data_IF_649668139696
#
_entry.id   IF_649668139696
#
_cell.length_a   1.000
_cell.length_b   1.000
_cell.length_c   1.000
_cell.angle_alpha   90.00
_cell.angle_beta   90.00
_cell.angle_gamma   90.00
#
_symmetry.space_group_name_H-M   'P 1'
#
loop_
_entity.id
_entity.type
_entity.pdbx_description
1 polymer ?
#
# COMPACT_ATOMS: atom_id res chain seq x y z
N UNK A 1 0.09 24.47 14.17
CA UNK A 1 -1.25 24.43 14.29
C UNK A 1 -1.45 24.15 12.74
N UNK A 2 -2.41 23.01 12.18
CA UNK A 2 -2.88 22.24 10.93
C UNK A 2 -4.19 23.82 10.63
N UNK A 3 -4.64 24.55 10.91
CA UNK A 3 -5.34 25.45 10.93
C UNK A 3 -4.71 26.66 9.91
N UNK A 4 -3.99 27.28 11.05
CA UNK A 4 -2.83 28.53 10.79
C UNK A 4 -2.20 28.34 9.18
N UNK A 5 -1.28 26.89 9.49
CA UNK A 5 -1.13 26.22 8.27
C UNK A 5 -1.47 25.99 6.79
N UNK A 6 -2.86 26.04 6.69
CA UNK A 6 -3.69 26.37 5.98
C UNK A 6 -4.07 28.00 5.49
N UNK A 7 -4.71 27.88 6.33
CA UNK A 7 -4.68 29.74 6.15
C UNK A 7 -3.20 30.54 5.55
N UNK A 8 -2.33 30.19 5.78
CA UNK A 8 -1.11 30.25 4.86
C UNK A 8 -1.02 29.84 3.94
N UNK A 9 -1.11 28.82 3.53
CA UNK A 9 -0.84 28.08 2.21
C UNK A 9 -2.30 28.60 0.99
N UNK A 10 -3.52 29.01 1.69
CA UNK A 10 -4.76 29.58 0.92
C UNK A 10 -4.53 30.93 0.91
N UNK A 11 -3.60 32.04 1.54
CA UNK A 11 -3.32 33.15 1.51
C UNK A 11 -2.13 33.41 0.58
N UNK A 12 -1.26 32.75 0.30
CA UNK A 12 -0.27 32.42 -0.67
C UNK A 12 -0.74 31.88 -1.86
N UNK A 13 -1.50 31.08 -2.44
CA UNK A 13 -2.17 31.03 -3.66
C UNK A 13 -2.97 31.88 -3.91
N UNK A 14 -3.73 32.51 -2.64
CA UNK A 14 -4.46 33.79 -3.44
C UNK A 14 -3.76 34.66 -4.14
N UNK A 15 -2.96 35.05 -3.27
CA UNK A 15 -1.66 36.33 -3.70
C UNK A 15 -0.99 35.56 -5.40
N UNK A 16 -0.57 34.46 -5.01
CA UNK A 16 -0.22 34.29 -6.37
C UNK A 16 -1.35 33.95 -7.81
N UNK A 17 -2.39 33.82 -7.31
CA UNK A 17 -3.60 33.76 -8.44
C UNK A 17 -3.81 35.31 -8.77
N UNK A 18 -4.00 36.14 -7.83
CA UNK A 18 -4.13 37.91 -8.25
C UNK A 18 -3.14 38.65 -8.53
N UNK A 19 -1.80 38.43 -7.78
CA UNK A 19 -0.44 39.31 -8.15
C UNK A 19 -0.18 39.03 -9.41
N UNK A 20 -0.29 37.50 -9.44
CA UNK A 20 0.93 36.84 -10.36
C UNK A 20 2.46 36.30 -9.80
N UNK A 21 2.14 36.39 -8.40
CA UNK A 21 3.94 36.08 -7.81
C UNK A 21 4.45 34.61 -7.75
N UNK A 22 5.61 34.56 -8.37
CA UNK A 22 6.16 33.47 -7.98
C UNK A 22 6.70 33.30 -6.92
N UNK A 23 6.04 31.90 -5.90
CA UNK A 23 6.13 31.43 -4.50
C UNK A 23 7.49 30.39 -4.47
N UNK A 24 8.23 30.75 -3.47
CA UNK A 24 9.04 29.23 -3.77
C UNK A 24 9.54 29.18 -2.23
N UNK A 25 8.60 27.95 -1.64
CA UNK A 25 8.54 27.37 -0.19
C UNK A 25 8.71 26.29 -0.12
N UNK A 26 9.41 26.43 1.29
CA UNK A 26 10.33 24.72 1.88
C UNK A 26 8.92 24.59 2.57
N UNK A 27 8.63 23.15 2.31
CA UNK A 27 7.88 22.09 3.13
C UNK A 27 7.91 20.88 3.44
N UNK A 28 7.93 20.47 4.93
CA UNK A 28 8.14 19.47 4.95
C UNK A 28 7.20 18.20 5.00
N UNK A 29 5.46 19.32 4.92
CA UNK A 29 4.77 17.75 4.69
C UNK A 29 4.14 17.63 2.94
N UNK A 30 5.08 16.51 2.52
CA UNK A 30 4.69 16.21 1.67
C UNK A 30 2.73 16.38 0.90
N UNK A 31 2.12 15.88 1.39
CA UNK A 31 0.59 15.85 1.20
C UNK A 31 0.57 17.34 1.18
N UNK A 32 0.85 18.29 1.97
CA UNK A 32 0.98 20.23 2.06
C UNK A 32 1.26 20.17 0.40
N UNK A 33 2.53 20.07 0.09
CA UNK A 33 3.15 20.48 -0.70
C UNK A 33 2.49 19.54 -2.17
N UNK A 34 1.83 18.96 -2.47
CA UNK A 34 1.37 18.43 -3.50
C UNK A 34 0.08 18.79 -3.33
N UNK A 35 -0.73 19.46 -2.48
CA UNK A 35 -1.90 19.75 -2.46
C UNK A 35 -1.93 21.08 -3.26
N UNK A 36 -0.94 22.37 -2.84
CA UNK A 36 -0.73 23.61 -3.23
C UNK A 36 0.19 23.96 -4.10
N UNK A 37 0.86 23.32 -4.48
CA UNK A 37 2.07 23.43 -5.23
C UNK A 37 1.50 22.25 -6.81
N UNK A 38 2.14 23.75 -7.76
CA UNK A 38 2.14 23.47 -9.22
C UNK A 38 2.87 22.05 -9.93
N UNK A 39 4.42 22.56 -9.13
CA UNK A 39 5.78 22.46 -8.91
C UNK A 39 6.25 22.09 -7.71
N UNK A 40 6.93 20.33 -8.01
CA UNK A 40 7.36 20.31 -6.45
C UNK A 40 9.23 20.03 -7.36
N UNK A 41 10.21 20.37 -6.29
CA UNK A 41 11.36 19.29 -6.10
C UNK A 41 11.63 18.86 -5.11
N UNK A 42 12.35 17.76 -5.08
CA UNK A 42 12.21 17.07 -4.03
C UNK A 42 13.92 16.98 -3.93
N UNK A 43 14.65 17.47 -2.19
CA UNK A 43 15.81 17.32 -2.50
C UNK A 43 15.99 15.83 -1.25
N UNK A 44 17.20 15.70 -1.56
CA UNK A 44 18.04 14.48 -0.47
C UNK A 44 19.09 14.79 -1.11
N UNK A 45 20.15 14.28 0.39
CA UNK A 45 21.37 14.38 0.59
C UNK A 45 21.59 15.40 -0.31
N UNK A 46 21.36 17.20 -0.35
CA UNK A 46 22.35 18.10 -0.57
C UNK A 46 21.68 18.09 -2.07
N UNK A 47 20.99 17.26 -2.55
CA UNK A 47 20.92 16.79 -3.90
C UNK A 47 19.47 17.20 -4.67
N UNK A 48 18.98 17.93 -6.04
CA UNK A 48 17.92 17.47 -6.70
C UNK A 48 17.40 15.92 -7.18
N UNK A 49 16.73 15.02 -6.11
CA UNK A 49 15.75 13.84 -6.16
C UNK A 49 15.10 13.75 -7.57
N UNK A 50 14.39 14.65 -7.68
CA UNK A 50 13.27 14.73 -8.75
C UNK A 50 13.10 16.21 -8.65
N UNK A 51 12.06 16.59 -9.74
CA UNK A 51 11.83 17.83 -10.15
C UNK A 51 10.54 17.55 -10.79
N UNK A 52 9.20 18.17 -10.89
CA UNK A 52 8.31 18.47 -11.84
C UNK A 52 6.63 18.05 -10.96
N UNK A 53 5.82 18.13 -11.63
CA UNK A 53 4.37 17.93 -11.49
C UNK A 53 4.27 17.15 -9.83
N UNK A 54 3.70 17.35 -8.91
CA UNK A 54 2.96 16.40 -7.79
C UNK A 54 3.52 14.68 -8.21
N UNK A 55 2.34 14.50 -8.67
CA UNK A 55 2.31 12.90 -9.72
C UNK A 55 3.57 12.24 -10.05
N UNK A 56 4.47 13.12 -11.01
CA UNK A 56 5.51 12.89 -11.26
C UNK A 56 6.74 12.71 -9.89
N UNK A 57 7.06 13.29 -9.25
CA UNK A 57 7.68 13.49 -8.17
C UNK A 57 7.04 12.67 -6.96
N UNK A 58 5.85 12.23 -6.50
CA UNK A 58 5.33 11.71 -5.56
C UNK A 58 5.06 10.24 -5.86
N UNK A 59 6.03 9.48 -6.18
CA UNK A 59 6.12 8.15 -6.80
C UNK A 59 6.74 7.56 -5.27
N UNK A 60 5.95 5.83 -5.03
CA UNK A 60 6.91 5.18 -4.47
C UNK A 60 8.22 4.82 -4.67
N UNK A 61 9.06 5.03 -5.39
CA UNK A 61 10.58 4.89 -5.53
C UNK A 61 11.08 6.11 -4.71
N UNK A 62 10.45 7.25 -5.31
CA UNK A 62 10.98 8.71 -4.72
C UNK A 62 10.95 8.58 -3.15
N UNK A 63 9.40 8.69 -2.37
CA UNK A 63 8.58 9.07 -1.34
C UNK A 63 9.89 7.37 -0.04
N UNK A 64 9.82 6.44 -1.10
CA UNK A 64 10.34 5.30 0.18
C UNK A 64 11.60 5.63 0.04
N UNK A 65 12.64 6.08 -1.01
CA UNK A 65 13.94 6.38 -0.74
C UNK A 65 14.07 7.66 0.40
N UNK A 66 13.30 8.45 0.25
CA UNK A 66 12.99 9.64 0.84
C UNK A 66 13.29 9.47 2.51
N UNK A 67 11.75 9.14 2.84
CA UNK A 67 11.46 8.44 4.06
C UNK A 67 11.95 7.24 5.11
N UNK A 68 12.57 6.33 4.28
CA UNK A 68 12.83 4.79 4.37
C UNK A 68 11.78 4.34 5.15
N UNK A 69 10.68 4.56 5.01
CA UNK A 69 9.36 3.87 4.94
C UNK A 69 8.52 3.48 3.84
N UNK A 70 7.81 1.96 3.97
CA UNK A 70 7.31 1.67 3.56
C UNK A 70 5.98 2.89 3.28
N UNK A 71 4.88 3.32 2.42
CA UNK A 71 3.96 3.70 2.08
C UNK A 71 3.31 3.42 0.33
N UNK A 72 1.87 3.75 1.14
CA UNK A 72 0.63 3.91 0.63
C UNK A 72 0.42 5.27 -0.51
N UNK A 73 0.60 5.59 -1.97
CA UNK A 73 0.33 6.72 -2.50
C UNK A 73 -1.00 6.21 -3.22
N UNK A 74 -2.17 7.09 -2.71
CA UNK A 74 -3.18 7.00 -3.46
C UNK A 74 -3.70 8.16 -4.09
N UNK A 75 -4.60 8.51 -5.14
CA UNK A 75 -5.64 9.89 -5.33
C UNK A 75 -6.15 10.62 -3.86
N UNK A 76 -5.68 11.58 -3.85
CA UNK A 76 -6.52 12.38 -3.08
C UNK A 76 -8.14 12.59 -3.69
N UNK A 77 -9.35 11.97 -3.21
CA UNK A 77 -10.77 12.32 -4.17
C UNK A 77 -11.25 13.82 -4.38
N UNK A 78 -10.54 14.41 -2.98
CA UNK A 78 -11.14 16.21 -3.06
C UNK A 78 -9.87 16.87 -3.70
N UNK A 79 -9.05 16.46 -4.08
CA UNK A 79 -7.88 17.57 -4.50
C UNK A 79 -7.20 16.78 -5.86
N UNK A 80 -7.38 15.58 -6.16
CA UNK A 80 -7.03 15.21 -7.40
C UNK A 80 -5.70 14.83 -7.75
N UNK A 81 -5.00 15.09 -5.94
CA UNK A 81 -3.66 14.95 -6.32
C UNK A 81 -2.65 13.81 -5.44
N UNK A 82 -1.55 13.44 -5.80
CA UNK A 82 -1.35 12.36 -4.73
C UNK A 82 -1.03 12.74 -3.19
N UNK A 83 -1.53 12.21 -2.75
CA UNK A 83 -1.60 11.81 -0.92
C UNK A 83 -0.69 10.30 -0.70
N UNK A 84 0.58 10.67 0.33
CA UNK A 84 0.82 9.77 0.73
C UNK A 84 0.20 9.36 1.83
N UNK A 85 0.18 7.98 2.55
CA UNK A 85 -0.32 7.43 4.05
C UNK A 85 0.77 6.68 3.98
N UNK A 86 1.35 7.04 5.33
CA UNK A 86 2.75 6.09 6.22
C UNK A 86 2.30 5.14 6.38
N UNK A 87 2.95 3.78 6.00
CA UNK A 87 2.51 2.95 6.92
C UNK A 87 3.01 2.19 7.54
N UNK A 88 4.64 1.89 7.70
CA UNK A 88 5.64 1.77 8.63
C UNK A 88 6.80 1.86 8.31
N UNK A 89 8.01 1.91 8.82
CA UNK A 89 9.55 2.21 9.00
C UNK A 89 10.00 1.12 7.84
N UNK A 90 10.64 1.52 7.15
CA UNK A 90 11.24 0.39 6.73
C UNK A 90 12.52 -0.34 7.86
N UNK A 91 12.70 -1.22 8.35
CA UNK A 91 13.43 -2.23 8.93
C UNK A 91 14.79 -2.53 7.94
N UNK A 92 15.71 -2.29 7.90
CA UNK A 92 16.78 -3.53 7.73
C UNK A 92 16.62 -5.43 7.31
N UNK A 93 16.32 -4.84 6.38
CA UNK A 93 15.92 -6.80 5.72
C UNK A 93 17.13 -7.65 6.25
N UNK A 94 16.84 -8.75 6.67
CA UNK A 94 17.24 -10.07 7.36
C UNK A 94 17.99 -9.85 6.49
N UNK A 95 19.70 -10.30 6.43
CA UNK A 95 20.73 -10.72 5.62
C UNK A 95 20.19 -12.28 5.27
N UNK A 96 19.72 -11.97 3.74
CA UNK A 96 19.39 -13.34 3.14
C UNK A 96 17.95 -13.47 2.11
N UNK A 97 17.44 -14.12 1.57
CA UNK A 97 16.27 -13.88 0.77
C UNK A 97 15.19 -14.22 1.47
N UNK A 98 14.47 -13.25 1.47
CA UNK A 98 12.82 -13.59 2.61
C UNK A 98 12.15 -15.18 1.95
N UNK A 99 11.60 -15.58 3.59
CA UNK A 99 11.14 -16.64 2.77
C UNK A 99 9.76 -16.20 2.38
N UNK A 100 9.22 -16.64 1.32
CA UNK A 100 8.01 -16.69 0.30
C UNK A 100 7.06 -17.96 1.45
N UNK A 101 5.85 -16.96 1.68
CA UNK A 101 4.59 -17.09 2.75
C UNK A 101 3.50 -17.45 1.66
N UNK A 102 2.65 -18.11 1.41
CA UNK A 102 1.27 -17.72 1.32
C UNK A 102 0.20 -18.31 1.94
N UNK A 103 -0.73 -17.06 2.40
CA UNK A 103 -1.57 -16.92 3.38
C UNK A 103 -2.97 -17.32 2.76
N UNK A 104 -3.57 -18.44 3.41
CA UNK A 104 -4.90 -19.10 2.92
C UNK A 104 -5.74 -18.55 4.20
N UNK A 105 -6.46 -17.87 3.99
CA UNK A 105 -7.39 -16.65 4.55
C UNK A 105 -8.53 -15.70 3.72
N UNK A 106 -9.30 -15.75 4.37
CA UNK A 106 -10.62 -14.99 3.87
C UNK A 106 -12.03 -14.28 4.84
N UNK A 107 -11.55 -14.75 6.07
CA UNK A 107 -12.85 -14.62 6.99
C UNK A 107 -12.31 -13.60 8.56
N UNK A 108 -11.67 -12.32 7.98
CA UNK A 108 -11.05 -11.73 8.90
C UNK A 108 -10.27 -12.48 10.58
N UNK A 109 -9.71 -13.64 10.45
CA UNK A 109 -9.03 -14.45 10.46
C UNK A 109 -7.38 -14.25 10.79
N UNK A 110 -6.53 -14.14 9.63
CA UNK A 110 -5.57 -13.86 9.20
C UNK A 110 -4.90 -11.81 9.47
N UNK A 111 -6.10 -11.15 9.26
CA UNK A 111 -5.37 -9.95 10.21
C UNK A 111 -3.93 -9.27 10.53
N UNK A 112 -3.93 -9.88 12.07
CA UNK A 112 -3.11 -10.29 12.85
C UNK A 112 -1.68 -10.99 12.50
N UNK A 113 -2.06 -11.83 11.83
CA UNK A 113 -1.00 -13.00 11.36
C UNK A 113 -0.11 -12.50 10.23
N UNK A 114 -1.11 -11.52 9.02
CA UNK A 114 -0.43 -10.83 8.15
C UNK A 114 0.40 -9.52 8.79
N UNK A 115 0.04 -8.86 9.37
CA UNK A 115 0.85 -7.70 10.07
C UNK A 115 2.08 -8.33 10.73
N UNK A 116 2.18 -9.63 11.61
CA UNK A 116 3.28 -9.90 12.25
C UNK A 116 4.37 -10.52 10.94
N UNK A 117 3.76 -11.36 10.29
CA UNK A 117 4.37 -11.68 9.40
C UNK A 117 5.55 -11.02 8.14
N UNK A 118 4.63 -9.74 7.87
CA UNK A 118 5.35 -8.79 7.03
C UNK A 118 6.52 -7.79 7.89
N UNK A 119 6.00 -8.01 9.23
CA UNK A 119 6.87 -6.78 9.76
C UNK A 119 8.07 -7.71 10.22
N UNK A 120 8.13 -9.13 10.35
CA UNK A 120 9.12 -10.00 10.55
C UNK A 120 10.15 -10.26 9.02
N UNK A 121 9.30 -9.57 8.02
CA UNK A 121 9.95 -9.09 6.78
C UNK A 121 9.83 -10.41 5.63
N UNK A 122 9.16 -11.34 5.55
CA UNK A 122 8.62 -12.13 5.18
C UNK A 122 8.34 -11.68 3.92
N UNK A 123 8.18 -12.60 2.81
CA UNK A 123 7.49 -11.96 1.37
C UNK A 123 6.18 -13.07 1.03
N UNK A 124 4.87 -12.56 1.47
CA UNK A 124 3.51 -12.26 1.27
C UNK A 124 2.95 -12.57 -0.06
N UNK A 125 1.62 -13.90 0.06
CA UNK A 125 0.68 -13.78 -0.96
C UNK A 125 -0.50 -14.49 -0.32
N UNK A 126 -1.66 -13.90 -0.25
CA UNK A 126 -2.89 -14.56 0.24
C UNK A 126 -3.96 -14.80 -0.63
N UNK A 127 -5.01 -15.76 -0.22
CA UNK A 127 -6.04 -15.93 -1.30
C UNK A 127 -6.20 -17.26 -0.68
N UNK A 128 -7.78 -17.09 -1.08
CA UNK A 128 -8.64 -16.42 -1.87
C UNK A 128 -9.35 -15.50 -0.99
N UNK A 129 -9.68 -14.45 -1.09
CA UNK A 129 -9.95 -13.62 0.47
C UNK A 129 -11.59 -12.63 -0.48
N UNK A 130 -12.32 -12.25 0.55
CA UNK A 130 -13.76 -11.91 0.15
C UNK A 130 -13.30 -10.07 0.00
N UNK A 131 -13.66 -9.46 -0.75
CA UNK A 131 -14.00 -8.25 -0.64
C UNK A 131 -14.43 -7.30 0.26
N UNK A 132 -14.21 -6.41 0.79
CA UNK A 132 -14.67 -6.17 1.97
C UNK A 132 -14.29 -6.89 3.53
N UNK A 133 -13.99 -8.01 3.10
CA UNK A 133 -13.25 -8.62 4.46
C UNK A 133 -11.95 -8.08 5.12
N UNK A 134 -11.41 -7.85 6.63
CA UNK A 134 -10.20 -7.08 6.99
C UNK A 134 -8.79 -8.09 6.17
N UNK A 135 -9.19 -9.25 5.60
CA UNK A 135 -8.16 -10.24 5.42
C UNK A 135 -7.85 -9.44 3.53
N UNK A 136 -8.69 -8.78 3.48
CA UNK A 136 -8.68 -8.22 2.15
C UNK A 136 -8.20 -6.51 2.14
N UNK A 137 -8.85 -6.05 2.94
CA UNK A 137 -8.17 -4.63 3.47
C UNK A 137 -6.88 -4.93 4.01
N UNK A 138 -6.56 -5.43 4.78
CA UNK A 138 -5.07 -5.36 4.81
C UNK A 138 -3.80 -6.04 3.74
N UNK A 139 -4.50 -6.91 2.76
CA UNK A 139 -3.58 -7.46 2.10
C UNK A 139 -3.52 -6.22 0.62
N UNK A 140 -4.55 -5.45 0.58
CA UNK A 140 -4.62 -4.15 -0.07
C UNK A 140 -3.70 -3.13 0.55
N UNK A 141 -3.91 -2.90 1.89
CA UNK A 141 -3.11 -2.11 2.56
C UNK A 141 -1.85 -2.27 2.69
N UNK A 142 -1.12 -3.25 2.78
CA UNK A 142 0.10 -4.23 3.16
C UNK A 142 0.67 -3.95 1.29
N UNK A 143 0.13 -4.00 0.36
CA UNK A 143 0.21 -4.29 -1.20
C UNK A 143 0.55 -5.86 -1.25
N UNK A 144 -0.16 -6.66 -0.31
CA UNK A 144 0.00 -7.93 -0.74
C UNK A 144 -0.32 -8.39 -1.95
N UNK A 145 0.16 -9.33 -2.76
CA UNK A 145 -0.54 -10.20 -3.67
C UNK A 145 -1.38 -10.89 -3.41
N UNK A 146 -2.80 -11.02 -3.91
CA UNK A 146 -3.71 -11.83 -3.69
C UNK A 146 -5.17 -11.99 -4.41
N UNK A 147 -5.51 -12.78 -4.19
CA UNK A 147 -6.98 -13.12 -5.22
C UNK A 147 -7.95 -12.57 -4.43
N UNK A 148 -8.88 -11.77 -4.95
CA UNK A 148 -10.10 -11.46 -4.49
C UNK A 148 -11.30 -12.28 -4.86
N UNK A 149 -12.59 -11.93 -4.68
CA UNK A 149 -13.92 -12.42 -5.19
C UNK A 149 -14.98 -11.72 -4.39
N UNK A 150 -15.60 -11.46 -5.09
CA UNK A 150 -17.08 -11.01 -4.13
C UNK A 150 -17.72 -11.71 -3.01
N UNK A 151 -17.91 -10.70 -1.72
CA UNK A 151 -18.55 -11.68 -0.68
C UNK A 151 -20.41 -12.25 -1.10
N UNK A 152 -19.62 -13.69 -0.16
CA UNK A 152 -20.73 -14.42 -0.13
C UNK A 152 -21.09 -15.49 -1.60
N UNK A 153 -19.77 -15.33 -2.63
CA UNK A 153 -20.02 -16.02 -4.01
C UNK A 153 -18.74 -17.50 -3.23
N UNK A 154 -18.99 -18.39 -3.95
CA UNK A 154 -18.20 -19.32 -3.78
C UNK A 154 -16.47 -19.09 -4.34
N UNK A 155 -15.83 -20.09 -4.09
CA UNK A 155 -14.09 -19.55 -4.92
C UNK A 155 -14.72 -20.40 -6.14
N UNK A 156 -14.54 -19.61 -7.40
CA UNK A 156 -14.75 -19.97 -8.84
C UNK A 156 -13.01 -20.43 -9.45
N UNK A 157 -13.36 -21.62 -10.24
CA UNK A 157 -12.26 -22.15 -10.68
C UNK A 157 -10.78 -21.13 -11.37
N UNK A 158 -11.18 -20.26 -12.04
CA UNK A 158 -10.04 -19.03 -12.46
C UNK A 158 -9.80 -18.40 -11.00
N UNK A 159 -10.28 -18.23 -9.74
CA UNK A 159 -9.76 -17.50 -8.76
C UNK A 159 -8.45 -18.39 -8.28
N UNK A 160 -9.46 -20.00 -7.98
CA UNK A 160 -8.59 -20.98 -7.61
C UNK A 160 -7.27 -21.28 -8.17
N UNK A 161 -7.53 -21.11 -9.88
CA UNK A 161 -6.02 -21.22 -10.75
C UNK A 161 -4.96 -20.27 -10.36
N UNK A 162 -5.72 -19.35 -10.64
CA UNK A 162 -4.66 -18.27 -9.59
C UNK A 162 -3.79 -18.09 -8.37
N UNK A 163 -4.72 -18.71 -7.40
CA UNK A 163 -4.47 -18.99 -5.77
C UNK A 163 -3.38 -19.82 -5.77
N UNK A 164 -3.38 -21.11 -6.86
CA UNK A 164 -2.50 -22.43 -7.09
C UNK A 164 -1.07 -21.73 -7.92
N UNK A 165 -1.01 -20.61 -8.36
CA UNK A 165 0.05 -19.92 -9.16
C UNK A 165 0.66 -19.51 -7.86
N UNK A 166 0.15 -18.63 -7.30
CA UNK A 166 0.85 -18.17 -5.73
C UNK A 166 1.31 -19.41 -4.70
N UNK A 167 0.15 -20.17 -4.55
CA UNK A 167 0.77 -21.42 -3.64
C UNK A 167 1.98 -21.63 -4.20
N UNK A 168 2.06 -22.39 -5.65
CA UNK A 168 3.24 -22.94 -5.69
C UNK A 168 4.77 -22.17 -5.76
N UNK A 169 4.71 -20.70 -6.02
CA UNK A 169 5.71 -20.18 -5.70
C UNK A 169 6.07 -19.77 -4.35
N UNK A 170 5.36 -20.52 -3.29
CA UNK A 170 5.54 -20.07 -1.60
C UNK A 170 6.63 -21.24 -1.76
N UNK A 171 7.38 -21.35 -0.44
CA UNK A 171 8.04 -21.99 0.44
C UNK A 171 7.43 -22.68 1.88
N UNK A 172 6.23 -21.65 2.23
CA UNK A 172 5.32 -22.36 3.17
C UNK A 172 3.58 -21.84 3.01
N UNK A 173 2.83 -22.45 3.46
CA UNK A 173 1.63 -22.26 3.50
C UNK A 173 1.11 -22.38 4.67
N UNK A 174 0.71 -21.07 5.01
CA UNK A 174 -0.16 -21.14 6.51
C UNK A 174 -1.49 -21.20 6.24
N UNK A 175 -2.54 -21.75 7.08
CA UNK A 175 -3.76 -21.40 7.02
C UNK A 175 -4.13 -20.82 8.32
N UNK A 176 -4.91 -19.55 7.85
CA UNK A 176 -5.74 -18.42 9.15
C UNK A 176 -6.66 -19.60 9.58
N UNK A 177 -7.17 -19.17 11.08
CA UNK A 177 -7.81 -19.47 11.53
C UNK A 177 -9.40 -19.24 11.07
N UNK A 178 -9.79 -19.81 10.03
CA UNK A 178 -11.13 -19.66 9.65
C UNK A 178 -12.27 -20.44 9.31
N UNK A 179 -13.34 -20.38 9.50
CA UNK A 179 -14.19 -21.41 8.95
C UNK A 179 -14.09 -22.05 7.46
N UNK A 180 -14.10 -23.42 7.44
CA UNK A 180 -14.17 -23.73 6.27
C UNK A 180 -15.77 -23.92 5.92
N UNK A 181 -16.41 -24.08 4.56
CA UNK A 181 -17.66 -24.10 4.69
C UNK A 181 -17.51 -25.04 2.36
N UNK A 182 -18.68 -25.08 1.86
CA UNK A 182 -18.58 -25.00 0.99
C UNK A 182 -17.71 -24.29 0.29
N UNK A 183 -18.42 -22.54 0.19
CA UNK A 183 -18.29 -21.96 -0.51
C UNK A 183 -15.98 -21.93 -0.69
N UNK A 184 -15.58 -21.99 0.28
CA UNK A 184 -14.24 -21.74 0.55
C UNK A 184 -13.20 -23.11 0.51
N UNK A 185 -14.00 -24.07 0.66
CA UNK A 185 -12.97 -25.81 1.02
C UNK A 185 -12.56 -26.04 -0.29
N UNK A 186 -12.47 -25.06 -1.35
CA UNK A 186 -12.00 -25.54 -2.91
C UNK A 186 -10.32 -24.81 -2.51
N UNK A 187 -10.27 -23.58 -1.48
CA UNK A 187 -8.72 -23.33 -1.49
C UNK A 187 -8.01 -24.53 -0.94
N UNK A 188 -8.24 -25.33 -0.04
CA UNK A 188 -7.61 -26.23 0.39
C UNK A 188 -6.99 -27.45 -0.68
N UNK A 189 -7.61 -27.56 -2.02
CA UNK A 189 -7.70 -28.53 -3.13
C UNK A 189 -5.83 -28.13 -2.93
N UNK A 190 -5.15 -27.23 -3.09
CA UNK A 190 -3.81 -26.97 -3.97
C UNK A 190 -2.77 -27.77 -2.73
N UNK A 191 -3.28 -28.30 -1.29
CA UNK A 191 -2.24 -28.63 -0.84
C UNK A 191 -2.09 -29.90 -0.87
N UNK A 192 -3.03 -30.80 -1.48
CA UNK A 192 -2.92 -32.36 -1.55
C UNK A 192 -1.95 -32.47 -3.08
N UNK A 193 -1.72 -31.76 -4.07
CA UNK A 193 -1.09 -31.72 -4.82
C UNK A 193 0.40 -30.98 -5.00
N UNK A 194 1.16 -30.75 -4.02
CA UNK A 194 2.03 -29.49 -3.15
C UNK A 194 3.06 -31.36 -2.53
#
# INVERSE_FOLDING_TARGET
DIHHQTEVMELITELNRREGLTVLAVLHDVNMASRYCCRMILLRDGKIAADGEPSAVITKKNMEALYRMKLLIRENPLFHKPEIVPIRVLREEPAGRPVRIHVICGSDGAVKLIEELEDRGFELTAGVVNVGSGDCEICRYLQIPHVEIPPFTPVTAEAQAKNLEMMRDAEVILISDMPFGENNLMNLDGLEKM
#
